data_IF_254419226899
#
_entry.id   IF_254419226899
#
_cell.length_a   1.000
_cell.length_b   1.000
_cell.length_c   1.000
_cell.angle_alpha   90.00
_cell.angle_beta   90.00
_cell.angle_gamma   90.00
#
_symmetry.space_group_name_H-M   'P 1'
#
loop_
_entity.id
_entity.type
_entity.pdbx_description
1 polymer ?
#
# COMPACT_ATOMS: atom_id res chain seq x y z
N UNK A 1 -33.81 3.09 29.66
CA UNK A 1 -32.58 2.71 30.47
C UNK A 1 -32.00 1.61 28.80
N UNK A 2 -32.97 0.64 28.74
CA UNK A 2 -32.03 0.22 27.66
C UNK A 2 -31.85 0.58 26.27
N UNK A 3 -32.41 1.80 26.01
CA UNK A 3 -31.67 2.48 24.52
C UNK A 3 -30.54 3.15 25.17
N UNK A 4 -30.68 3.68 26.33
CA UNK A 4 -29.59 4.39 26.77
C UNK A 4 -28.36 3.58 26.67
N UNK A 5 -28.37 2.57 27.38
CA UNK A 5 -27.31 1.25 27.40
C UNK A 5 -26.56 0.58 26.01
N UNK A 6 -27.65 0.61 24.79
CA UNK A 6 -27.29 0.03 23.50
C UNK A 6 -26.92 1.27 22.91
N UNK A 7 -27.01 2.54 22.75
CA UNK A 7 -26.68 3.78 22.60
C UNK A 7 -25.08 4.07 22.50
N UNK A 8 -25.04 3.61 24.30
CA UNK A 8 -23.58 4.17 24.40
C UNK A 8 -22.75 3.62 24.49
N UNK A 9 -22.89 2.01 24.22
CA UNK A 9 -22.33 1.06 23.60
C UNK A 9 -21.77 0.73 22.68
N UNK A 10 -22.80 1.15 21.45
CA UNK A 10 -22.62 1.09 20.18
C UNK A 10 -21.69 2.62 19.95
N UNK A 11 -22.04 3.99 20.59
CA UNK A 11 -21.32 5.27 20.26
C UNK A 11 -20.04 4.91 20.92
N UNK A 12 -19.76 4.28 21.82
CA UNK A 12 -18.15 4.21 22.36
C UNK A 12 -17.09 3.68 21.72
N UNK A 13 -17.27 2.12 20.92
CA UNK A 13 -16.94 1.67 20.23
C UNK A 13 -16.51 3.00 18.69
N UNK A 14 -17.84 2.85 18.01
CA UNK A 14 -17.72 4.07 17.03
C UNK A 14 -16.75 5.09 17.10
N UNK A 15 -17.11 6.01 18.12
CA UNK A 15 -16.20 7.58 18.52
C UNK A 15 -14.80 6.84 19.00
N UNK A 16 -14.56 5.42 18.89
CA UNK A 16 -13.52 4.86 19.98
C UNK A 16 -12.83 5.62 21.05
N UNK A 17 -13.62 5.84 22.08
CA UNK A 17 -13.27 6.59 22.81
C UNK A 17 -14.30 6.37 23.81
N UNK A 18 -14.41 6.31 25.57
CA UNK A 18 -15.53 6.68 26.42
C UNK A 18 -16.60 7.93 26.15
N UNK A 19 -17.16 7.63 26.24
CA UNK A 19 -18.77 8.43 25.71
C UNK A 19 -19.21 9.27 27.06
N UNK A 20 -19.30 10.79 27.14
CA UNK A 20 -19.58 11.13 27.95
C UNK A 20 -20.90 11.73 28.08
N UNK A 21 -21.40 12.03 29.08
CA UNK A 21 -22.87 12.80 29.18
C UNK A 21 -23.82 13.19 28.29
N UNK A 22 -23.07 14.35 27.45
CA UNK A 22 -23.38 15.04 26.81
C UNK A 22 -23.57 14.05 25.14
N UNK A 23 -22.65 13.37 25.31
CA UNK A 23 -22.76 12.60 23.90
C UNK A 23 -24.25 11.76 23.48
N UNK A 24 -24.30 11.06 24.89
CA UNK A 24 -25.30 10.25 25.61
C UNK A 24 -26.71 10.70 25.65
N UNK A 25 -26.97 11.97 25.87
CA UNK A 25 -27.78 13.05 25.67
C UNK A 25 -28.54 13.76 24.36
N UNK A 26 -27.87 13.70 23.57
CA UNK A 26 -26.97 14.03 22.37
C UNK A 26 -28.16 12.74 21.53
N UNK A 27 -28.23 11.39 21.54
CA UNK A 27 -27.87 9.88 21.04
C UNK A 27 -29.12 10.10 21.32
N UNK A 28 -29.65 9.84 22.71
CA UNK A 28 -31.13 10.12 23.27
C UNK A 28 -32.36 10.81 22.64
N UNK A 29 -31.84 12.18 22.09
CA UNK A 29 -32.62 13.14 21.62
C UNK A 29 -32.74 12.52 20.49
N UNK A 30 -31.72 12.06 19.67
CA UNK A 30 -32.62 11.62 18.57
C UNK A 30 -33.55 10.44 18.32
N UNK A 31 -33.14 9.39 19.31
CA UNK A 31 -33.79 8.25 19.76
C UNK A 31 -35.28 8.97 19.94
N UNK A 32 -35.37 9.71 20.69
CA UNK A 32 -37.02 10.11 20.80
C UNK A 32 -37.62 10.12 19.91
N UNK A 33 -36.67 10.87 18.49
CA UNK A 33 -37.30 11.95 17.78
C UNK A 33 -37.77 10.19 16.64
N UNK A 34 -37.21 9.50 17.27
CA UNK A 34 -37.57 8.07 16.15
C UNK A 34 -38.77 7.18 17.18
N UNK A 35 -39.18 7.35 18.22
CA UNK A 35 -39.84 6.80 18.74
C UNK A 35 -41.60 6.87 18.26
N UNK A 36 -41.89 7.52 17.60
CA UNK A 36 -42.96 7.23 16.49
C UNK A 36 -42.76 6.06 15.71
N UNK A 37 -41.87 5.61 15.23
CA UNK A 37 -41.80 4.31 14.55
C UNK A 37 -41.19 2.87 15.89
N UNK A 38 -41.61 3.31 17.29
CA UNK A 38 -41.69 2.04 18.10
C UNK A 38 -40.14 2.33 18.58
N UNK A 39 -39.68 0.73 19.43
CA UNK A 39 -38.27 1.25 20.20
C UNK A 39 -37.46 0.41 18.79
N UNK A 40 -37.54 0.29 17.62
CA UNK A 40 -36.78 -0.36 16.56
C UNK A 40 -36.08 1.16 16.12
N UNK A 41 -37.01 2.24 15.66
CA UNK A 41 -36.57 3.24 15.44
C UNK A 41 -35.82 4.02 15.83
N UNK A 42 -35.96 4.14 17.36
CA UNK A 42 -35.67 4.94 18.32
C UNK A 42 -34.13 4.72 18.06
N UNK A 43 -34.12 3.52 18.16
CA UNK A 43 -32.26 3.19 18.17
C UNK A 43 -31.53 3.11 16.58
N UNK A 44 -32.25 3.02 15.84
CA UNK A 44 -32.10 3.52 14.52
C UNK A 44 -31.61 4.71 14.58
N UNK A 45 -32.47 5.81 14.69
CA UNK A 45 -32.16 7.56 14.67
C UNK A 45 -30.99 7.16 15.22
N UNK A 46 -30.73 6.86 16.60
CA UNK A 46 -29.39 7.17 17.23
C UNK A 46 -28.14 6.51 16.38
N UNK A 47 -28.31 5.28 16.19
CA UNK A 47 -27.65 4.82 15.08
C UNK A 47 -27.07 5.77 13.87
N UNK A 48 -27.95 6.41 12.99
CA UNK A 48 -27.95 7.14 12.13
C UNK A 48 -27.05 8.50 13.15
N UNK A 49 -27.31 8.88 13.65
CA UNK A 49 -26.94 10.05 14.70
C UNK A 49 -25.21 10.05 14.56
N UNK A 50 -24.95 8.11 15.61
CA UNK A 50 -23.20 8.14 15.22
C UNK A 50 -23.08 7.97 13.73
N UNK A 51 -23.30 7.84 13.30
CA UNK A 51 -22.78 7.45 12.01
C UNK A 51 -22.28 9.06 10.74
N UNK A 52 -23.80 9.98 11.41
CA UNK A 52 -22.99 11.13 10.78
C UNK A 52 -22.35 12.02 12.16
N UNK A 53 -21.72 11.61 13.14
CA UNK A 53 -21.33 12.39 13.69
C UNK A 53 -19.83 12.37 13.27
N UNK A 54 -19.01 13.30 13.81
CA UNK A 54 -17.70 13.84 12.93
C UNK A 54 -16.76 13.07 14.11
N UNK A 55 -16.86 12.28 15.14
CA UNK A 55 -15.93 11.60 15.93
C UNK A 55 -16.28 10.30 15.31
N UNK A 56 -17.28 9.66 14.85
CA UNK A 56 -16.84 8.55 13.31
C UNK A 56 -16.20 8.60 12.25
N UNK A 57 -16.81 9.81 11.66
CA UNK A 57 -16.02 10.02 10.38
C UNK A 57 -15.00 10.66 10.34
N UNK A 58 -14.51 11.01 10.93
CA UNK A 58 -13.01 11.85 10.97
C UNK A 58 -12.22 11.34 12.48
N UNK A 59 -10.83 11.01 12.12
CA UNK A 59 -10.03 10.62 13.19
C UNK A 59 -9.09 12.05 13.94
N UNK A 60 -10.05 12.48 14.83
CA UNK A 60 -9.29 13.64 15.31
C UNK A 60 -8.73 13.29 16.80
N UNK A 61 -7.00 13.03 16.99
CA UNK A 61 -6.78 13.13 18.53
C UNK A 61 -7.28 13.94 19.01
N UNK A 62 -7.21 13.59 20.60
CA UNK A 62 -8.04 13.86 21.73
C UNK A 62 -6.87 15.13 22.19
N UNK A 63 -5.81 15.31 21.57
CA UNK A 63 -4.94 16.41 22.49
C UNK A 63 -5.18 17.79 21.46
N UNK A 64 -6.07 18.04 20.88
CA UNK A 64 -6.45 19.47 20.18
C UNK A 64 -7.20 20.16 21.29
N UNK A 65 -6.85 20.91 22.55
CA UNK A 65 -7.69 21.90 23.28
C UNK A 65 -9.08 21.72 22.34
N UNK A 66 -9.93 21.68 23.27
CA UNK A 66 -11.49 21.66 22.71
C UNK A 66 -11.76 23.49 21.86
N UNK A 67 -11.24 24.44 22.58
CA UNK A 67 -10.78 25.86 22.31
C UNK A 67 -11.03 26.13 21.10
N UNK A 68 -9.92 24.95 20.28
CA UNK A 68 -9.61 25.30 19.13
C UNK A 68 -11.00 24.50 18.22
N UNK A 69 -11.84 24.22 18.03
CA UNK A 69 -12.80 23.80 17.20
C UNK A 69 -12.96 24.38 16.24
N UNK A 70 -12.48 24.06 14.68
CA UNK A 70 -12.92 25.30 13.65
C UNK A 70 -14.07 25.81 13.90
N UNK A 71 -14.63 27.20 13.80
CA UNK A 71 -16.12 27.72 14.00
C UNK A 71 -16.52 27.39 12.21
N UNK A 72 -18.16 27.14 12.62
CA UNK A 72 -18.34 26.79 10.94
C UNK A 72 -17.94 27.56 9.64
N UNK A 73 -17.51 27.09 8.52
CA UNK A 73 -17.15 28.27 7.85
C UNK A 73 -18.26 29.23 7.42
N UNK A 74 -19.51 28.93 8.42
CA UNK A 74 -20.39 29.74 7.60
C UNK A 74 -20.31 30.94 8.55
N UNK A 75 -19.61 31.25 9.59
CA UNK A 75 -19.21 32.57 10.56
C UNK A 75 -17.91 33.54 9.69
N UNK A 76 -17.41 33.23 8.47
CA UNK A 76 -15.80 33.47 8.76
C UNK A 76 -15.89 34.07 7.32
N UNK A 77 -16.97 33.73 6.69
CA UNK A 77 -17.19 34.63 5.04
C UNK A 77 -17.86 35.85 5.37
N UNK A 78 -17.60 37.07 4.69
CA UNK A 78 -18.16 38.17 4.47
C UNK A 78 -19.90 37.85 3.69
N UNK A 79 -20.48 38.76 3.76
CA UNK A 79 -22.03 38.49 3.01
C UNK A 79 -22.28 38.25 1.84
N UNK A 80 -20.94 38.47 0.95
CA UNK A 80 -20.99 38.96 -0.56
C UNK A 80 -20.10 37.88 -1.24
N UNK A 81 -19.59 36.66 -0.54
CA UNK A 81 -18.71 35.79 -0.86
C UNK A 81 -19.83 34.57 -1.13
N UNK A 82 -21.05 34.65 -0.62
CA UNK A 82 -22.13 33.52 -1.45
C UNK A 82 -22.17 32.64 -2.42
N UNK A 83 -21.80 33.92 -3.50
CA UNK A 83 -22.89 33.57 -4.58
C UNK A 83 -21.59 33.14 -5.84
N UNK A 84 -19.92 32.68 -5.67
CA UNK A 84 -18.86 32.70 -6.46
C UNK A 84 -17.99 31.20 -6.09
N UNK A 85 -18.85 30.75 -5.41
CA UNK A 85 -18.84 28.78 -5.45
C UNK A 85 -18.59 28.10 -6.82
N UNK A 86 -19.99 28.75 -7.46
CA UNK A 86 -20.71 27.84 -8.70
C UNK A 86 -19.97 27.65 -10.22
N UNK A 87 -18.38 28.93 -10.47
CA UNK A 87 -17.78 28.89 -11.64
C UNK A 87 -16.39 29.20 -11.45
N UNK A 88 -15.41 28.10 -11.76
CA UNK A 88 -14.43 27.85 -12.63
C UNK A 88 -13.18 27.22 -12.46
N UNK A 89 -13.03 26.37 -13.05
CA UNK A 89 -11.78 25.30 -12.96
C UNK A 89 -10.50 26.12 -12.68
N UNK A 90 -9.79 25.38 -11.87
CA UNK A 90 -8.57 25.68 -11.17
C UNK A 90 -7.29 25.55 -12.25
N UNK A 91 -6.62 26.92 -12.49
CA UNK A 91 -5.67 26.73 -13.21
C UNK A 91 -4.59 25.87 -11.87
N UNK A 92 -3.03 25.30 -12.86
CA UNK A 92 -2.02 25.04 -11.56
C UNK A 92 -1.20 26.10 -11.19
N UNK A 93 -1.27 26.05 -9.96
CA UNK A 93 -0.02 27.05 -9.08
C UNK A 93 1.43 27.15 -9.76
N UNK A 94 1.92 28.26 -9.67
CA UNK A 94 3.36 28.18 -10.27
C UNK A 94 4.54 27.43 -8.63
N UNK A 95 5.28 27.04 -9.11
CA UNK A 95 6.32 26.54 -7.94
C UNK A 95 6.72 27.64 -7.17
N UNK A 96 6.08 27.76 -6.04
CA UNK A 96 6.99 28.84 -5.03
C UNK A 96 8.24 27.86 -4.40
N UNK A 97 8.77 28.94 -4.05
CA UNK A 97 10.37 29.01 -3.20
C UNK A 97 9.97 27.67 -2.23
N UNK A 98 10.52 26.89 -1.62
CA UNK A 98 10.68 26.59 -0.49
C UNK A 98 11.38 27.31 0.49
N UNK A 99 10.38 27.85 1.26
CA UNK A 99 10.46 28.50 2.10
C UNK A 99 10.35 28.14 3.55
N UNK A 100 11.70 27.81 4.71
CA UNK A 100 11.67 27.27 5.62
C UNK A 100 10.59 27.57 6.64
N UNK A 101 9.66 26.31 6.54
CA UNK A 101 8.81 26.44 7.38
C UNK A 101 9.79 26.58 8.82
N UNK A 102 9.72 27.74 10.02
CA UNK A 102 9.82 27.67 11.27
C UNK A 102 9.30 26.08 12.12
N UNK A 103 9.59 25.27 12.83
CA UNK A 103 9.26 24.38 13.32
C UNK A 103 8.37 24.74 14.20
N UNK A 104 7.12 25.87 14.74
CA UNK A 104 7.00 26.18 16.02
C UNK A 104 5.24 25.08 16.16
N UNK A 105 5.89 23.92 17.03
CA UNK A 105 4.57 23.27 17.60
C UNK A 105 6.08 22.54 18.01
N UNK A 106 5.39 21.78 19.71
CA UNK A 106 6.04 20.69 20.19
C UNK A 106 5.40 19.19 19.64
N UNK A 107 6.34 18.40 19.90
CA UNK A 107 5.92 17.00 19.49
C UNK A 107 5.29 16.45 20.65
N UNK A 108 4.09 15.92 20.87
CA UNK A 108 3.38 15.53 22.13
C UNK A 108 2.90 14.05 21.71
N UNK A 109 3.15 13.62 22.70
CA UNK A 109 2.70 11.86 22.89
C UNK A 109 1.16 11.39 22.95
N UNK A 110 0.93 10.48 21.86
CA UNK A 110 -0.65 10.06 21.56
C UNK A 110 -1.20 9.93 23.11
N UNK A 111 -2.61 10.21 23.43
CA UNK A 111 -2.81 9.39 24.55
C UNK A 111 -3.04 7.79 23.83
N UNK A 112 -3.45 7.01 24.64
CA UNK A 112 -3.82 5.44 24.43
C UNK A 112 -5.18 5.61 23.97
N UNK A 113 -5.66 5.90 24.08
CA UNK A 113 -7.30 6.36 23.25
C UNK A 113 -6.85 6.01 21.72
N UNK A 114 -5.71 7.40 21.59
CA UNK A 114 -5.55 7.41 19.71
C UNK A 114 -4.65 6.66 19.36
N UNK A 115 -3.59 5.59 20.48
CA UNK A 115 -2.88 5.22 20.17
C UNK A 115 -3.12 3.95 19.82
N UNK A 116 -4.85 3.45 20.44
CA UNK A 116 -5.74 2.39 20.01
C UNK A 116 -5.91 2.72 18.75
N UNK A 117 -6.52 3.45 18.42
CA UNK A 117 -7.06 3.94 17.32
C UNK A 117 -6.40 3.57 15.68
N UNK A 118 -4.93 4.15 16.18
CA UNK A 118 -3.91 4.37 15.53
C UNK A 118 -3.44 2.46 14.73
N UNK A 119 -3.39 1.78 15.89
CA UNK A 119 -2.86 0.36 16.14
C UNK A 119 -4.05 -0.07 15.62
N UNK A 120 -5.09 -0.21 15.26
CA UNK A 120 -6.12 -1.12 15.05
C UNK A 120 -6.39 -0.50 13.60
N UNK A 121 -6.47 0.85 13.11
CA UNK A 121 -6.58 0.96 11.63
C UNK A 121 -5.33 0.65 11.28
N UNK A 122 -4.15 0.64 11.73
CA UNK A 122 -2.80 0.15 10.95
C UNK A 122 -3.09 -1.42 10.84
N UNK A 123 -3.35 -2.18 11.74
CA UNK A 123 -3.38 -3.68 11.62
C UNK A 123 -4.63 -4.44 10.77
N UNK A 124 -5.66 -3.51 10.95
CA UNK A 124 -7.19 -4.27 10.87
C UNK A 124 -8.04 -3.56 9.91
N UNK A 125 -7.12 -2.11 9.47
CA UNK A 125 -8.43 -1.56 9.04
C UNK A 125 -10.04 -1.23 9.45
N UNK A 126 -9.75 -1.47 10.52
CA UNK A 126 -11.03 -0.99 11.65
C UNK A 126 -10.69 -0.16 12.81
N UNK A 127 -11.78 -0.49 13.66
CA UNK A 127 -12.17 0.16 14.81
C UNK A 127 -11.61 -0.79 15.85
N UNK A 128 -10.84 0.14 16.98
CA UNK A 128 -10.38 -0.82 18.48
C UNK A 128 -11.63 -2.02 18.47
N UNK A 129 -11.04 -3.44 19.18
CA UNK A 129 -11.90 -4.03 19.38
C UNK A 129 -11.91 -3.91 21.37
N UNK A 130 -13.32 -4.65 22.47
CA UNK A 130 -12.94 -4.10 23.27
C UNK A 130 -11.71 -4.43 24.48
N UNK A 131 -10.91 -5.59 24.14
CA UNK A 131 -9.83 -5.89 25.06
C UNK A 131 -8.48 -4.19 24.58
N UNK A 132 -8.46 -3.47 23.66
CA UNK A 132 -7.87 -2.65 23.15
C UNK A 132 -8.62 -1.40 23.43
N UNK A 133 -9.42 -1.44 23.33
CA UNK A 133 -10.02 -0.02 24.40
C UNK A 133 -10.41 -0.07 25.49
N UNK A 134 -10.31 -1.39 26.37
CA UNK A 134 -10.04 -1.50 27.80
C UNK A 134 -8.84 -1.15 28.54
N UNK A 135 -7.72 -1.09 27.66
CA UNK A 135 -6.20 -1.13 27.91
C UNK A 135 -6.11 0.07 27.63
N UNK A 136 -6.12 0.96 26.73
CA UNK A 136 -6.49 2.33 26.59
C UNK A 136 -7.11 3.10 27.20
N UNK A 137 -8.17 2.73 27.69
CA UNK A 137 -8.73 3.73 28.92
C UNK A 137 -8.17 3.21 30.47
N UNK A 138 -7.28 2.42 30.33
CA UNK A 138 -6.48 2.28 31.80
C UNK A 138 -5.49 3.33 31.60
N UNK A 139 -5.70 3.39 30.36
CA UNK A 139 -4.00 3.95 30.29
C UNK A 139 -2.64 3.29 30.63
N UNK A 140 -2.60 2.20 30.03
CA UNK A 140 -1.58 0.83 29.78
C UNK A 140 -0.99 0.56 28.62
N UNK A 141 -1.73 0.44 27.48
CA UNK A 141 -1.85 0.61 26.45
C UNK A 141 -0.27 0.84 25.46
N UNK A 142 0.41 2.30 26.46
CA UNK A 142 1.47 2.74 25.90
C UNK A 142 2.71 1.94 26.48
N UNK A 143 2.57 1.19 27.41
CA UNK A 143 3.59 0.05 28.30
C UNK A 143 4.25 -0.48 27.34
N UNK A 144 5.08 -0.83 26.89
CA UNK A 144 6.05 -1.86 25.76
C UNK A 144 5.28 -2.97 25.78
N UNK A 145 5.71 -3.69 27.32
CA UNK A 145 5.16 -5.07 27.11
C UNK A 145 3.43 -5.69 26.71
N UNK A 146 2.49 -4.74 27.31
CA UNK A 146 1.51 -4.71 26.87
C UNK A 146 1.46 -4.26 25.35
N UNK A 147 1.70 -3.33 24.94
CA UNK A 147 1.76 -3.19 23.60
C UNK A 147 1.96 -4.19 22.58
N UNK A 148 3.50 -4.70 22.58
CA UNK A 148 3.86 -5.91 22.09
C UNK A 148 3.03 -6.85 22.13
N UNK A 149 2.40 -7.38 23.29
CA UNK A 149 1.35 -8.13 23.59
C UNK A 149 0.15 -8.06 22.55
N UNK A 150 -0.44 -6.87 22.27
CA UNK A 150 -1.35 -6.40 21.53
C UNK A 150 -1.03 -6.68 20.15
N UNK A 151 0.23 -6.34 19.57
CA UNK A 151 0.10 -6.53 18.33
C UNK A 151 0.69 -7.68 17.77
N UNK A 152 0.85 -8.43 18.89
CA UNK A 152 1.11 -10.19 18.48
C UNK A 152 -0.14 -10.44 18.55
N UNK A 153 -1.27 -10.16 19.56
CA UNK A 153 -2.69 -10.53 19.47
C UNK A 153 -3.28 -9.88 18.27
N UNK A 154 -3.00 -9.11 17.49
CA UNK A 154 -3.62 -8.35 16.68
C UNK A 154 -3.22 -8.90 15.32
N UNK A 155 -1.81 -9.17 15.03
CA UNK A 155 -1.42 -9.80 14.01
C UNK A 155 -1.76 -11.85 13.94
N UNK A 156 -2.20 -12.45 15.41
CA UNK A 156 -2.58 -13.63 14.85
C UNK A 156 -4.21 -13.53 14.82
N UNK A 157 -4.68 -12.29 15.20
CA UNK A 157 -6.28 -12.29 14.45
C UNK A 157 -6.77 -12.58 12.99
N UNK A 158 -7.84 -13.16 12.35
CA UNK A 158 -7.94 -12.93 11.42
C UNK A 158 -8.14 -11.53 10.37
N UNK A 159 -8.89 -10.76 11.44
CA UNK A 159 -8.55 -9.32 10.84
C UNK A 159 -7.43 -8.48 10.42
N UNK A 160 -6.07 -8.93 10.70
CA UNK A 160 -5.22 -8.78 10.04
C UNK A 160 -4.80 -8.82 8.51
N UNK A 161 -5.48 -9.75 8.18
CA UNK A 161 -5.52 -10.11 6.60
C UNK A 161 -6.00 -8.49 6.26
N UNK A 162 -6.69 -7.73 6.42
CA UNK A 162 -7.18 -6.31 5.81
C UNK A 162 -5.56 -5.52 5.86
N UNK A 163 -4.34 -5.64 6.78
CA UNK A 163 -3.19 -5.10 6.32
C UNK A 163 -2.52 -5.99 4.96
N UNK A 164 -2.76 -6.76 5.11
CA UNK A 164 -2.28 -7.49 3.88
C UNK A 164 -3.21 -6.49 2.58
N UNK A 165 -4.33 -6.64 2.07
CA UNK A 165 -5.00 -6.67 1.52
C UNK A 165 -5.06 -5.12 1.03
N UNK A 166 -4.28 -4.46 2.11
CA UNK A 166 -4.39 -2.58 1.99
C UNK A 166 -3.29 -2.51 1.86
N UNK A 167 -2.34 -3.09 2.35
CA UNK A 167 -0.56 -2.46 2.09
C UNK A 167 -0.34 -2.71 1.09
N UNK A 168 -0.49 -4.84 0.66
CA UNK A 168 0.13 -5.11 -0.28
C UNK A 168 -0.28 -3.89 -1.62
N UNK A 169 -1.21 -4.11 -1.62
CA UNK A 169 -2.11 -3.17 -2.77
C UNK A 169 -1.98 -2.08 -3.08
N UNK A 170 -1.32 -0.94 -2.15
CA UNK A 170 -0.51 0.15 -2.60
C UNK A 170 0.68 0.05 -2.95
N UNK A 171 1.57 -1.11 -2.02
CA UNK A 171 2.96 -0.72 -2.25
C UNK A 171 2.86 -1.58 -3.42
N UNK A 172 2.35 -2.33 -3.80
CA UNK A 172 2.96 -3.27 -5.54
C UNK A 172 2.38 -2.90 -6.30
N UNK A 173 1.36 -1.90 -5.95
CA UNK A 173 0.26 -1.26 -7.07
C UNK A 173 -0.96 -2.18 -7.74
N UNK A 174 -1.50 -2.84 -6.97
CA UNK A 174 -2.30 -4.20 -7.16
C UNK A 174 -3.57 -3.27 -7.64
N UNK A 175 -3.61 -2.25 -7.04
CA UNK A 175 -4.96 -2.00 -7.25
C UNK A 175 -5.36 -1.59 -9.21
N UNK A 176 -4.03 -1.13 -9.29
CA UNK A 176 -4.23 -0.88 -11.15
C UNK A 176 -4.83 -1.82 -11.90
N UNK A 177 -4.50 -3.61 -11.20
CA UNK A 177 -5.41 -4.57 -12.01
C UNK A 177 -6.59 -4.81 -12.40
N UNK A 178 -7.17 -3.62 -11.47
CA UNK A 178 -9.20 -3.74 -11.79
C UNK A 178 -9.09 -2.41 -13.09
N UNK A 179 -8.63 -1.60 -13.85
CA UNK A 179 -8.42 -1.12 -14.38
C UNK A 179 -7.16 -1.13 -15.67
N UNK A 180 -6.77 -2.02 -16.02
CA UNK A 180 -5.83 -3.18 -16.69
C UNK A 180 -6.69 -3.66 -17.72
N UNK A 181 -6.49 -3.34 -19.03
CA UNK A 181 -7.51 -4.34 -20.11
C UNK A 181 -6.48 -4.91 -21.43
N UNK A 182 -6.20 -5.72 -20.65
CA UNK A 182 -5.04 -6.52 -22.06
C UNK A 182 -5.85 -6.74 -23.46
N UNK A 183 -5.41 -6.65 -24.46
CA UNK A 183 -6.32 -6.63 -25.68
C UNK A 183 -6.16 -8.05 -25.72
N UNK A 184 -7.81 -8.45 -26.13
CA UNK A 184 -8.21 -9.67 -26.25
C UNK A 184 -7.51 -10.67 -27.27
N UNK A 185 -7.55 -10.01 -28.23
CA UNK A 185 -6.58 -10.65 -29.76
C UNK A 185 -5.19 -10.93 -29.24
N UNK A 186 -4.66 -10.03 -28.40
CA UNK A 186 -3.33 -10.33 -28.12
C UNK A 186 -3.15 -11.02 -27.11
N UNK A 187 -3.94 -11.10 -25.89
CA UNK A 187 -3.95 -11.75 -24.74
C UNK A 187 -5.77 -12.55 -24.69
N UNK A 188 -5.40 -13.52 -25.25
CA UNK A 188 -7.20 -14.00 -24.98
C UNK A 188 -7.24 -14.96 -23.95
N UNK A 189 -6.03 -15.38 -23.15
CA UNK A 189 -6.49 -16.38 -22.43
C UNK A 189 -6.34 -14.95 -20.89
N UNK A 190 -6.06 -13.80 -20.97
CA UNK A 190 -6.53 -12.98 -19.83
C UNK A 190 -8.60 -12.70 -20.06
N UNK A 191 -8.74 -13.31 -18.24
CA UNK A 191 -10.18 -12.31 -17.97
C UNK A 191 -10.09 -12.51 -16.91
N UNK A 192 -11.69 -12.28 -16.24
CA UNK A 192 -11.44 -11.51 -14.61
C UNK A 192 -11.41 -12.61 -13.49
N UNK A 193 -11.60 -13.79 -14.12
CA UNK A 193 -11.46 -15.11 -12.90
C UNK A 193 -9.62 -14.50 -13.25
N UNK A 194 -9.06 -14.93 -14.05
CA UNK A 194 -7.29 -15.17 -14.07
C UNK A 194 -6.52 -13.76 -13.32
N UNK A 195 -7.15 -12.33 -13.82
CA UNK A 195 -7.16 -10.97 -12.67
C UNK A 195 -7.42 -11.35 -11.48
N UNK A 196 -8.17 -12.18 -10.62
CA UNK A 196 -8.69 -12.53 -9.57
C UNK A 196 -7.77 -13.12 -8.91
N UNK A 197 -7.31 -14.44 -9.80
CA UNK A 197 -6.21 -15.04 -9.19
C UNK A 197 -5.17 -14.53 -9.06
N UNK A 198 -4.69 -13.60 -10.15
CA UNK A 198 -3.24 -13.26 -9.64
C UNK A 198 -3.24 -12.21 -8.44
N UNK A 199 -4.38 -11.15 -8.05
CA UNK A 199 -4.02 -10.67 -7.18
C UNK A 199 -4.37 -11.58 -5.72
N UNK A 200 -5.27 -12.45 -5.71
CA UNK A 200 -5.38 -13.69 -4.87
C UNK A 200 -3.87 -14.00 -4.24
N UNK A 201 -3.41 -14.62 -5.53
CA UNK A 201 -1.84 -15.23 -5.26
C UNK A 201 -0.89 -14.35 -4.77
N UNK A 202 -0.98 -13.00 -4.95
CA UNK A 202 0.01 -11.84 -3.95
C UNK A 202 -0.10 -11.72 -2.65
N UNK A 203 -1.65 -11.57 -2.18
CA UNK A 203 -1.88 -11.48 -0.97
C UNK A 203 -1.94 -12.69 -0.35
N UNK A 204 -2.14 -13.90 -0.52
CA UNK A 204 -1.74 -14.68 0.01
C UNK A 204 -0.73 -15.46 -0.01
N UNK A 205 0.53 -15.00 -0.60
CA UNK A 205 1.72 -14.94 -0.43
C UNK A 205 2.38 -14.12 0.69
N UNK A 206 2.11 -12.51 0.84
CA UNK A 206 1.90 -11.94 1.63
C UNK A 206 1.30 -12.53 3.27
N UNK A 207 0.26 -12.64 3.27
CA UNK A 207 -0.49 -13.18 4.03
C UNK A 207 0.36 -14.28 4.88
N UNK A 208 0.97 -15.52 3.91
CA UNK A 208 1.37 -16.81 4.81
C UNK A 208 3.01 -15.82 5.07
N UNK A 209 3.52 -15.22 4.78
CA UNK A 209 5.14 -14.55 5.31
C UNK A 209 4.68 -13.99 6.39
N UNK A 210 3.56 -13.18 6.85
CA UNK A 210 3.49 -12.46 8.12
C UNK A 210 2.87 -13.60 9.19
N UNK A 211 1.77 -14.41 8.72
CA UNK A 211 1.60 -15.58 9.45
C UNK A 211 2.32 -16.23 10.39
N UNK A 212 3.67 -16.68 9.28
CA UNK A 212 4.56 -17.61 9.74
C UNK A 212 5.85 -16.96 10.13
N UNK A 213 5.67 -15.45 10.49
CA UNK A 213 6.72 -14.47 10.79
C UNK A 213 7.84 -14.59 9.55
N UNK A 214 7.96 -14.88 8.90
CA UNK A 214 9.57 -15.04 7.44
C UNK A 214 10.34 -14.17 7.62
N UNK A 215 11.42 -14.06 7.27
CA UNK A 215 12.68 -13.23 6.61
C UNK A 215 11.40 -12.37 5.21
N UNK A 216 11.86 -11.04 5.66
CA UNK A 216 11.00 -10.25 4.21
C UNK A 216 11.85 -10.52 2.85
N UNK A 217 13.33 -10.40 2.46
CA UNK A 217 13.93 -11.15 1.77
C UNK A 217 13.12 -12.01 0.94
N UNK A 218 12.66 -13.61 1.44
CA UNK A 218 12.07 -13.92 1.14
C UNK A 218 11.10 -14.15 0.38
N UNK A 219 10.08 -12.85 0.03
CA UNK A 219 9.21 -12.18 -0.77
C UNK A 219 10.14 -12.24 -1.89
N UNK A 220 11.78 -11.96 -2.27
CA UNK A 220 12.15 -12.33 -3.25
C UNK A 220 12.39 -13.40 -3.78
N UNK A 221 12.55 -14.53 -3.25
CA UNK A 221 13.20 -16.05 -2.99
C UNK A 221 12.15 -17.33 -3.17
N UNK A 222 10.75 -17.01 -2.41
CA UNK A 222 9.83 -17.80 -2.49
C UNK A 222 9.78 -18.84 -2.96
N UNK A 223 9.80 -20.63 -3.47
CA UNK A 223 10.14 -21.35 -4.14
C UNK A 223 8.56 -21.77 -3.55
N UNK A 224 7.74 -21.07 -3.57
CA UNK A 224 6.28 -21.82 -3.37
C UNK A 224 5.31 -20.04 -3.84
N UNK A 225 3.85 -20.52 -4.50
CA UNK A 225 2.84 -19.32 -3.60
C UNK A 225 1.91 -20.37 -3.66
N UNK A 226 0.44 -19.91 -4.28
CA UNK A 226 -0.33 -20.17 -3.67
C UNK A 226 -1.46 -19.90 -5.15
N UNK A 227 -2.08 -21.41 -5.74
CA UNK A 227 -2.35 -20.93 -6.57
C UNK A 227 -4.15 -22.12 -6.89
N UNK A 228 -4.82 -22.13 -7.70
CA UNK A 228 -6.09 -22.81 -7.56
C UNK A 228 -5.80 -23.15 -9.61
N UNK A 229 -6.93 -23.64 -10.30
CA UNK A 229 -6.93 -24.35 -11.28
C UNK A 229 -6.61 -23.62 -12.45
N UNK A 230 -7.31 -22.81 -12.35
CA UNK A 230 -7.26 -21.28 -13.42
C UNK A 230 -6.06 -20.74 -13.14
N UNK A 231 -4.84 -20.05 -12.39
CA UNK A 231 -4.23 -19.68 -12.26
C UNK A 231 -3.02 -20.46 -12.62
N UNK A 232 -3.13 -22.05 -12.19
CA UNK A 232 -2.41 -23.26 -12.79
C UNK A 232 -2.19 -23.34 -13.92
N UNK A 233 -3.12 -23.42 -14.58
CA UNK A 233 -3.02 -23.76 -16.10
C UNK A 233 -2.37 -22.66 -17.29
N UNK A 234 -2.88 -20.94 -16.50
CA UNK A 234 -1.81 -20.21 -17.05
C UNK A 234 -0.66 -19.91 -16.89
N UNK A 235 0.37 -20.76 -15.53
CA UNK A 235 1.66 -20.79 -15.35
C UNK A 235 1.93 -22.39 -16.06
N UNK A 236 1.56 -22.90 -16.52
CA UNK A 236 1.87 -24.28 -17.38
C UNK A 236 2.08 -25.19 -15.72
N UNK A 237 1.22 -25.14 -14.25
CA UNK A 237 1.21 -25.94 -13.58
C UNK A 237 0.47 -27.56 -13.56
N UNK A 238 1.27 -28.58 -13.44
CA UNK A 238 0.09 -29.77 -14.02
C UNK A 238 -0.84 -30.17 -12.40
N UNK A 239 -1.52 -31.24 -12.50
CA UNK A 239 -2.35 -31.49 -11.31
C UNK A 239 -2.66 -30.66 -10.72
N UNK A 240 -3.33 -29.48 -10.57
CA UNK A 240 -4.05 -28.77 -9.93
C UNK A 240 -5.65 -28.70 -10.22
N UNK A 241 -6.35 -28.96 -9.40
CA UNK A 241 -8.04 -28.28 -9.81
C UNK A 241 -9.06 -28.03 -8.93
N UNK A 242 -10.00 -27.48 -9.42
CA UNK A 242 -10.67 -26.32 -8.56
C UNK A 242 -10.37 -25.28 -8.44
N UNK A 243 -11.53 -24.35 -7.62
CA UNK A 243 -11.47 -23.19 -7.41
C UNK A 243 -10.51 -22.51 -6.32
N UNK A 244 -9.90 -23.86 -5.26
CA UNK A 244 -9.77 -23.37 -3.93
C UNK A 244 -8.18 -23.57 -4.01
N UNK A 245 -7.36 -22.45 -3.62
CA UNK A 245 -6.23 -21.72 -3.76
C UNK A 245 -5.29 -22.74 -2.84
N UNK A 246 -4.03 -23.36 -2.95
CA UNK A 246 -3.91 -24.22 -1.87
C UNK A 246 -1.93 -23.62 -2.42
N UNK A 247 -1.29 -23.92 -1.38
CA UNK A 247 -0.01 -23.63 -1.50
C UNK A 247 1.27 -24.74 -2.52
N UNK A 248 1.55 -24.53 -3.43
CA UNK A 248 2.08 -25.78 -4.65
C UNK A 248 4.02 -25.05 -4.71
N UNK A 249 4.75 -25.90 -4.60
CA UNK A 249 6.36 -25.66 -5.14
C UNK A 249 6.45 -25.05 -6.60
N UNK A 250 6.83 -24.17 -6.63
CA UNK A 250 7.11 -22.91 -8.25
C UNK A 250 7.84 -23.68 -8.68
N UNK A 251 8.10 -24.29 -10.22
CA UNK A 251 9.08 -24.17 -10.74
C UNK A 251 9.73 -22.97 -10.80
N UNK A 252 11.35 -23.27 -11.07
CA UNK A 252 12.25 -22.65 -11.47
C UNK A 252 12.36 -20.85 -11.69
N UNK A 253 12.04 -20.83 -12.94
CA UNK A 253 11.23 -19.66 -13.50
C UNK A 253 10.12 -19.15 -13.58
N UNK A 254 9.32 -19.60 -11.91
CA UNK A 254 8.12 -18.96 -11.42
C UNK A 254 8.59 -18.43 -9.66
N UNK A 255 9.73 -18.13 -9.13
CA UNK A 255 10.38 -18.27 -7.58
C UNK A 255 10.40 -16.77 -7.52
N UNK A 256 9.53 -16.45 -6.27
CA UNK A 256 9.82 -15.08 -6.06
C UNK A 256 8.63 -14.60 -6.58
N UNK A 257 8.28 -13.18 -5.86
CA UNK A 257 7.27 -12.13 -6.23
C UNK A 257 7.12 -11.17 -7.10
N UNK A 258 8.54 -11.12 -7.97
CA UNK A 258 8.84 -10.49 -9.44
C UNK A 258 8.29 -11.39 -10.53
N UNK A 259 8.07 -12.77 -10.47
CA UNK A 259 7.20 -13.59 -11.07
C UNK A 259 5.63 -13.52 -11.18
N UNK A 260 5.12 -13.26 -10.28
CA UNK A 260 3.69 -13.30 -10.20
C UNK A 260 2.87 -12.20 -11.53
N UNK A 261 1.96 -13.10 -11.72
CA UNK A 261 1.11 -12.53 -13.21
C UNK A 261 0.67 -10.79 -12.41
N UNK A 262 0.19 -10.79 -11.48
CA UNK A 262 0.09 -9.65 -10.57
C UNK A 262 0.79 -8.38 -11.04
N UNK A 263 1.97 -8.55 -10.71
CA UNK A 263 3.25 -7.95 -10.79
C UNK A 263 3.40 -7.67 -12.56
N UNK A 264 3.17 -8.57 -13.17
CA UNK A 264 4.05 -8.75 -14.55
C UNK A 264 3.14 -8.06 -15.29
N UNK A 265 1.81 -8.55 -15.05
CA UNK A 265 0.79 -7.26 -15.92
C UNK A 265 0.22 -5.76 -15.58
N UNK A 266 0.73 -5.48 -14.01
CA UNK A 266 0.27 -3.99 -13.54
C UNK A 266 1.28 -2.76 -14.03
N UNK A 267 2.29 -3.96 -14.24
CA UNK A 267 3.85 -3.23 -15.44
C UNK A 267 4.19 -3.53 -17.23
N UNK A 268 2.89 -3.73 -17.59
CA UNK A 268 2.65 -3.60 -18.90
C UNK A 268 1.85 -2.73 -19.58
N UNK A 269 1.68 -2.99 -20.82
CA UNK A 269 0.69 -2.01 -21.57
C UNK A 269 -0.37 -3.53 -22.12
N UNK A 270 -1.22 -2.42 -22.68
CA UNK A 270 -2.29 -3.21 -23.03
C UNK A 270 -1.95 -4.63 -23.61
N UNK A 271 -1.30 -4.17 -25.01
CA UNK A 271 -1.16 -5.07 -26.18
C UNK A 271 0.34 -5.90 -26.30
N UNK A 272 1.14 -5.75 -25.65
CA UNK A 272 2.51 -5.87 -25.15
C UNK A 272 3.34 -5.62 -23.69
N UNK A 273 4.25 -6.00 -23.54
CA UNK A 273 5.15 -5.77 -22.30
C UNK A 273 5.75 -4.37 -22.11
N UNK A 274 6.26 -4.05 -21.36
CA UNK A 274 7.03 -2.71 -21.22
C UNK A 274 8.43 -2.87 -20.25
N UNK A 275 9.60 -2.94 -20.69
CA UNK A 275 10.32 -2.80 -20.20
C UNK A 275 10.80 -1.77 -18.96
N UNK A 276 10.64 -0.49 -20.03
CA UNK A 276 10.47 0.98 -18.71
C UNK A 276 9.74 0.61 -17.39
N UNK A 277 8.19 -0.32 -17.93
CA UNK A 277 7.87 0.41 -16.95
C UNK A 277 7.95 -0.98 -15.38
N UNK A 278 8.57 -2.40 -15.74
CA UNK A 278 8.89 -3.55 -15.09
C UNK A 278 10.15 -2.89 -14.37
N UNK A 279 10.98 -2.23 -15.25
CA UNK A 279 12.24 -1.77 -14.30
C UNK A 279 12.33 -0.38 -13.71
N UNK A 280 10.84 0.40 -14.09
CA UNK A 280 10.41 1.44 -12.71
C UNK A 280 10.16 1.05 -11.67
N UNK A 281 9.27 -0.01 -11.64
CA UNK A 281 8.48 -0.83 -10.45
C UNK A 281 9.73 -0.83 -10.15
N UNK A 282 10.65 -2.21 -10.16
CA UNK A 282 11.45 -2.56 -9.54
C UNK A 282 12.11 -1.52 -9.06
N UNK A 283 12.68 -0.33 -9.22
CA UNK A 283 13.14 0.46 -8.54
C UNK A 283 12.53 1.43 -7.42
N UNK A 284 11.11 1.60 -7.69
CA UNK A 284 10.56 2.47 -6.59
C UNK A 284 10.00 1.45 -5.51
N UNK A 285 9.71 0.25 -5.92
CA UNK A 285 9.30 -0.57 -5.44
C UNK A 285 9.64 -1.75 -4.27
N UNK A 286 10.56 -1.89 -5.13
CA UNK A 286 11.83 -3.19 -4.44
C UNK A 286 13.27 -2.36 -4.11
N UNK A 287 13.60 -1.17 -4.46
CA UNK A 287 15.21 -0.87 -4.66
C UNK A 287 14.65 0.79 -3.88
N UNK A 288 14.01 0.76 -3.44
CA UNK A 288 13.85 2.28 -3.09
C UNK A 288 14.72 3.20 -3.76
N UNK A 289 14.31 3.59 -5.11
CA UNK A 289 15.53 4.20 -5.67
C UNK A 289 14.50 4.85 -7.08
N UNK A 290 13.56 5.78 -6.66
CA UNK A 290 12.26 6.04 -7.80
C UNK A 290 13.18 7.12 -8.67
N UNK A 291 12.53 6.88 -9.89
CA UNK A 291 13.28 7.19 -11.51
C UNK A 291 12.39 8.65 -11.40
N UNK A 292 12.78 9.81 -11.74
CA UNK A 292 12.18 11.32 -12.16
C UNK A 292 11.08 11.11 -13.22
N UNK A 293 9.90 11.48 -13.28
CA UNK A 293 9.04 11.52 -14.29
C UNK A 293 9.79 12.19 -15.45
N UNK A 294 9.25 11.70 -16.63
CA UNK A 294 9.98 11.93 -17.83
C UNK A 294 9.93 13.41 -18.03
N UNK A 295 10.34 13.88 -18.94
CA UNK A 295 10.67 15.55 -19.52
C UNK A 295 8.92 15.55 -20.37
N UNK A 296 8.71 16.56 -20.38
CA UNK A 296 7.15 16.88 -20.73
C UNK A 296 6.91 16.60 -22.48
N UNK A 297 8.66 16.86 -22.78
CA UNK A 297 8.25 16.62 -24.54
C UNK A 297 8.73 15.29 -24.60
N UNK A 298 9.04 14.70 -24.09
CA UNK A 298 9.40 12.87 -24.87
C UNK A 298 9.09 12.59 -26.31
N UNK A 299 9.63 12.44 -26.99
CA UNK A 299 8.93 11.75 -28.19
C UNK A 299 8.33 9.94 -27.91
N UNK A 300 7.19 9.91 -28.61
CA UNK A 300 6.71 8.36 -28.26
C UNK A 300 7.75 7.40 -29.22
N UNK A 301 7.94 6.05 -28.63
CA UNK A 301 8.74 4.90 -28.82
C UNK A 301 7.82 4.88 -30.53
N UNK A 302 8.61 4.48 -31.21
CA UNK A 302 8.65 4.16 -32.74
C UNK A 302 9.05 3.17 -32.85
N UNK A 303 7.94 2.06 -33.40
CA UNK A 303 8.02 0.01 -33.32
C UNK A 303 8.45 0.15 -34.50
N UNK A 304 9.13 1.26 -35.05
CA UNK A 304 9.48 0.66 -37.00
C UNK A 304 10.92 1.27 -37.16
N UNK A 305 11.56 0.99 -38.13
CA UNK A 305 13.46 1.44 -38.46
C UNK A 305 12.53 2.39 -39.03
N UNK A 306 13.97 3.22 -39.60
CA UNK A 306 14.03 3.86 -41.03
C UNK A 306 13.47 3.68 -42.02
N UNK A 307 13.08 2.33 -42.60
CA UNK A 307 13.15 1.56 -43.53
C UNK A 307 10.93 1.07 -43.42
N UNK A 308 11.12 1.85 -41.96
CA UNK A 308 9.91 1.16 -42.05
C UNK A 308 9.76 -0.43 -41.50
N UNK A 309 10.59 -1.01 -41.55
CA UNK A 309 10.59 -2.33 -40.68
C UNK A 309 10.45 -2.69 -39.16
N UNK A 310 9.32 -3.52 -38.73
CA UNK A 310 8.68 -3.66 -37.97
C UNK A 310 10.43 -4.03 -36.71
N UNK A 311 10.52 -3.16 -35.55
CA UNK A 311 11.49 -3.64 -34.67
C UNK A 311 11.42 -4.13 -33.69
N UNK A 312 12.09 -5.29 -32.64
CA UNK A 312 11.22 -5.80 -31.99
C UNK A 312 11.35 -5.19 -30.19
N UNK A 313 10.27 -4.92 -29.23
CA UNK A 313 10.68 -4.23 -27.92
C UNK A 313 11.79 -3.36 -27.46
N UNK A 314 12.86 -4.36 -27.69
CA UNK A 314 14.37 -4.10 -27.39
C UNK A 314 15.18 -3.49 -28.10
N UNK A 315 15.40 -3.39 -29.75
CA UNK A 315 15.80 -2.69 -30.93
C UNK A 315 15.02 -1.59 -30.38
N UNK A 316 13.35 -1.02 -30.78
CA UNK A 316 12.83 -0.07 -30.35
C UNK A 316 13.15 0.69 -29.09
N UNK A 317 13.18 0.39 -28.35
CA UNK A 317 13.99 0.87 -26.75
C UNK A 317 15.11 1.17 -26.74
N UNK A 318 16.25 0.33 -27.57
CA UNK A 318 17.81 1.05 -27.66
C UNK A 318 17.71 1.95 -28.56
N UNK A 319 17.11 1.91 -29.65
CA UNK A 319 17.00 2.75 -30.69
C UNK A 319 16.61 4.29 -30.10
N UNK A 320 15.75 4.27 -28.95
CA UNK A 320 14.90 5.38 -28.36
C UNK A 320 16.05 6.16 -27.24
N UNK A 321 16.89 5.55 -27.02
CA UNK A 321 17.98 5.89 -25.52
C UNK A 321 18.75 6.21 -26.06
N UNK A 322 18.83 5.99 -27.72
CA UNK A 322 20.26 6.84 -28.35
C UNK A 322 20.66 8.30 -28.12
N UNK A 323 19.41 8.54 -27.75
CA UNK A 323 19.08 10.27 -27.70
C UNK A 323 19.52 10.31 -26.37
N UNK A 324 21.13 11.32 -26.32
CA UNK A 324 21.60 11.61 -24.78
C UNK A 324 20.31 11.86 -23.23
N UNK A 325 19.51 13.08 -23.88
CA UNK A 325 18.43 12.87 -22.88
C UNK A 325 17.71 12.04 -22.53
N UNK A 326 17.15 11.11 -23.24
CA UNK A 326 16.76 9.92 -22.51
C UNK A 326 17.54 8.65 -22.28
N UNK A 327 18.69 8.63 -22.51
CA UNK A 327 19.44 7.24 -21.70
C UNK A 327 20.03 7.38 -20.66
N UNK A 328 20.07 8.63 -19.87
CA UNK A 328 20.34 8.35 -18.30
C UNK A 328 19.39 7.90 -17.69
N UNK A 329 18.24 8.37 -17.72
CA UNK A 329 16.84 7.60 -16.65
C UNK A 329 16.72 6.09 -17.99
N UNK A 330 16.94 5.78 -18.78
CA UNK A 330 16.67 4.27 -19.60
C UNK A 330 17.60 3.24 -18.80
N UNK A 331 19.36 4.33 -18.90
CA UNK A 331 19.98 3.06 -18.23
C UNK A 331 19.94 2.60 -17.11
N UNK A 332 19.23 2.73 -16.26
CA UNK A 332 19.04 2.73 -14.78
C UNK A 332 17.86 1.91 -15.06
N UNK A 333 17.13 2.13 -16.16
CA UNK A 333 15.52 0.89 -15.65
C UNK A 333 15.32 0.02 -16.49
N UNK A 334 15.55 0.37 -18.05
CA UNK A 334 15.41 -0.66 -18.96
C UNK A 334 16.28 -2.23 -18.66
N UNK A 335 17.50 -2.35 -18.27
CA UNK A 335 18.17 -3.82 -17.71
C UNK A 335 17.40 -4.75 -16.58
N UNK A 336 16.59 -4.07 -15.52
CA UNK A 336 15.52 -4.55 -15.06
C UNK A 336 14.34 -5.10 -15.46
N UNK A 337 13.88 -4.53 -16.44
CA UNK A 337 12.56 -4.66 -17.14
C UNK A 337 13.34 -5.60 -18.34
N UNK A 338 14.00 -5.42 -18.94
CA UNK A 338 15.03 -6.99 -20.16
C UNK A 338 14.79 -8.15 -19.75
N UNK A 339 15.41 -8.09 -18.08
CA UNK A 339 15.64 -9.29 -17.47
C UNK A 339 14.70 -10.68 -17.27
N UNK A 340 13.09 -9.36 -17.23
CA UNK A 340 11.69 -10.02 -17.18
C UNK A 340 11.46 -10.35 -18.29
N UNK A 341 11.70 -10.28 -19.11
CA UNK A 341 11.05 -10.36 -20.85
C UNK A 341 10.57 -11.77 -21.24
N UNK A 342 11.41 -12.93 -20.40
CA UNK A 342 10.25 -14.14 -21.11
C UNK A 342 9.19 -14.20 -20.14
N UNK A 343 8.75 -13.11 -19.44
CA UNK A 343 7.06 -13.01 -19.21
C UNK A 343 6.39 -12.07 -20.00
N UNK A 344 5.21 -12.17 -20.92
CA UNK A 344 4.40 -11.69 -21.82
C UNK A 344 3.62 -10.51 -21.24
N UNK A 345 2.76 -9.47 -21.16
CA UNK A 345 2.60 -8.77 -20.90
C UNK A 345 1.32 -9.51 -19.69
N UNK A 346 0.50 -9.96 -20.01
CA UNK A 346 -0.05 -11.03 -18.63
C UNK A 346 0.45 -12.06 -17.89
N UNK A 347 1.97 -12.28 -17.93
CA UNK A 347 2.54 -12.65 -17.11
C UNK A 347 3.16 -14.28 -17.70
N UNK A 348 2.40 -14.55 -18.85
CA UNK A 348 2.44 -16.04 -19.62
C UNK A 348 4.45 -16.27 -19.88
N UNK A 349 4.77 -17.57 -19.71
CA UNK A 349 6.27 -17.52 -19.95
C UNK A 349 6.44 -17.60 -21.56
N UNK A 350 7.59 -17.15 -22.15
CA UNK A 350 7.47 -17.38 -23.57
C UNK A 350 9.36 -16.93 -23.77
N UNK A 351 9.71 -17.72 -24.75
CA UNK A 351 10.91 -17.66 -25.06
C UNK A 351 11.29 -17.10 -26.39
N UNK A 352 10.24 -16.92 -27.28
CA UNK A 352 10.48 -16.07 -28.21
C UNK A 352 9.24 -14.92 -28.81
N UNK A 353 10.21 -13.67 -29.23
CA UNK A 353 9.58 -12.43 -29.61
C UNK A 353 9.32 -12.44 -31.39
N UNK A 354 8.67 -12.06 -31.88
CA UNK A 354 8.32 -12.04 -32.82
C UNK A 354 9.41 -12.96 -34.18
N UNK A 355 9.12 -14.36 -33.41
CA UNK A 355 10.16 -15.33 -34.65
C UNK A 355 11.49 -15.39 -34.06
N UNK A 356 12.20 -14.10 -32.94
CA UNK A 356 13.33 -14.32 -32.15
C UNK A 356 13.36 -14.67 -31.23
N UNK A 357 14.60 -15.19 -30.64
CA UNK A 357 14.61 -15.91 -29.31
C UNK A 357 14.78 -14.53 -28.12
N UNK A 358 14.67 -14.79 -27.29
CA UNK A 358 14.15 -13.43 -26.47
C UNK A 358 16.15 -13.25 -25.27
N UNK A 359 16.20 -12.47 -25.81
CA UNK A 359 17.89 -12.27 -25.26
C UNK A 359 17.21 -11.07 -23.73
N UNK A 360 17.26 -11.73 -22.41
CA UNK A 360 17.07 -11.13 -20.88
C UNK A 360 18.45 -10.56 -20.64
N UNK A 361 19.53 -10.75 -20.83
CA UNK A 361 20.97 -10.92 -20.67
C UNK A 361 21.41 -9.20 -21.11
N UNK A 362 21.44 -8.28 -19.71
CA UNK A 362 21.87 -6.95 -19.46
C UNK A 362 22.88 -6.79 -18.70
N UNK A 363 23.47 -5.00 -18.29
CA UNK A 363 24.41 -4.72 -17.46
C UNK A 363 24.02 -3.91 -16.63
N UNK A 364 24.02 -3.83 -15.60
CA UNK A 364 23.66 -2.85 -14.89
C UNK A 364 24.54 -1.24 -14.72
N UNK A 365 24.64 -0.49 -14.27
CA UNK A 365 25.72 0.76 -14.28
C UNK A 365 26.06 0.68 -13.74
N UNK A 366 26.59 -0.34 -12.48
CA UNK A 366 27.45 -0.83 -12.03
C UNK A 366 28.65 -1.71 -12.01
N UNK A 367 28.05 -2.04 -13.81
CA UNK A 367 28.81 -3.23 -14.04
C UNK A 367 28.34 -4.91 -14.35
N UNK A 368 27.07 -4.93 -13.25
CA UNK A 368 27.04 -6.09 -12.76
C UNK A 368 26.06 -6.82 -13.96
N UNK A 369 26.11 -8.11 -14.23
CA UNK A 369 25.55 -8.82 -15.16
C UNK A 369 24.70 -9.69 -14.70
N UNK A 370 23.52 -9.27 -15.35
CA UNK A 370 22.33 -10.01 -15.23
C UNK A 370 21.70 -10.94 -16.55
N UNK A 371 21.38 -12.46 -16.26
CA UNK A 371 20.23 -13.00 -17.36
C UNK A 371 18.99 -13.33 -16.38
N UNK A 372 17.88 -12.87 -17.25
CA UNK A 372 16.42 -13.65 -16.41
C UNK A 372 16.59 -13.29 -14.98
N UNK A 373 15.29 -14.32 -14.53
CA UNK A 373 14.87 -14.01 -13.49
C UNK A 373 15.56 -13.81 -12.60
N UNK A 374 16.34 -15.08 -12.75
CA UNK A 374 17.55 -15.65 -11.56
C UNK A 374 18.34 -15.03 -11.50
N UNK A 375 19.38 -13.97 -12.14
CA UNK A 375 20.10 -13.09 -12.21
C UNK A 375 19.62 -11.84 -11.57
N UNK A 376 18.56 -11.45 -11.87
CA UNK A 376 17.72 -10.19 -10.95
C UNK A 376 17.57 -10.57 -9.38
N UNK A 377 17.26 -11.68 -9.60
CA UNK A 377 16.64 -12.45 -8.00
C UNK A 377 18.28 -12.48 -7.02
N UNK A 378 18.99 -12.84 -7.78
CA UNK A 378 21.05 -13.08 -7.34
C UNK A 378 20.95 -11.09 -6.57
N UNK A 379 20.69 -10.46 -7.67
CA UNK A 379 21.36 -9.13 -6.99
C UNK A 379 20.30 -8.33 -6.15
N UNK A 380 19.22 -8.70 -6.21
CA UNK A 380 18.14 -8.22 -4.96
C UNK A 380 18.39 -8.89 -4.14
N UNK A 381 19.23 -10.24 -4.12
CA UNK A 381 19.44 -10.87 -2.92
C UNK A 381 20.69 -9.80 -1.84
N UNK A 382 21.34 -9.75 -2.65
CA UNK A 382 23.37 -8.63 -2.55
C UNK A 382 22.60 -7.64 -1.70
N UNK A 383 21.38 -7.04 -2.48
CA UNK A 383 20.86 -5.46 -1.76
C UNK A 383 19.38 -6.16 -0.89
N UNK A 384 19.63 -7.24 0.23
CA UNK A 384 18.07 -7.33 0.54
C UNK A 384 18.26 -5.88 1.74
N UNK A 385 19.29 -5.81 2.28
CA UNK A 385 18.88 -4.70 3.22
C UNK A 385 18.43 -3.14 2.73
N UNK A 386 18.98 -3.23 1.37
CA UNK A 386 18.06 -1.80 0.08
C UNK A 386 16.31 -2.00 0.37
N UNK A 387 16.28 -3.51 0.33
CA UNK A 387 14.99 -4.16 0.24
C UNK A 387 13.86 -4.16 1.53
N UNK A 388 15.01 -4.68 2.14
CA UNK A 388 14.34 -4.35 3.77
C UNK A 388 13.79 -2.58 3.92
N UNK A 389 14.82 -2.07 3.89
CA UNK A 389 14.48 -0.70 4.23
C UNK A 389 13.30 -0.15 2.80
N UNK A 390 13.17 -0.04 1.67
CA UNK A 390 12.49 -0.06 1.32
C UNK A 390 10.80 -0.09 1.68
N UNK A 391 10.97 -2.10 2.08
CA UNK A 391 9.56 -2.06 3.18
C UNK A 391 8.92 -1.42 3.98
N UNK A 392 10.28 -1.56 4.71
CA UNK A 392 9.90 -0.22 6.05
C UNK A 392 9.34 0.96 5.92
N UNK A 393 10.23 1.17 5.06
CA UNK A 393 9.26 2.48 4.40
C UNK A 393 8.37 2.83 4.12
N UNK A 394 7.80 2.00 3.01
CA UNK A 394 6.25 2.25 2.33
C UNK A 394 5.51 1.59 3.50
N UNK A 395 5.59 0.28 4.67
CA UNK A 395 5.36 -0.02 5.65
C UNK A 395 4.96 0.97 6.70
N UNK A 396 5.91 1.90 7.18
CA UNK A 396 5.85 3.28 8.16
C UNK A 396 4.51 4.20 7.04
N UNK A 397 4.76 4.75 5.97
CA UNK A 397 3.72 5.45 5.49
C UNK A 397 2.89 5.04 5.70
N UNK A 398 2.44 3.89 5.08
CA UNK A 398 0.75 3.12 5.71
C UNK A 398 0.28 3.16 6.98
N UNK A 399 1.63 3.00 8.15
CA UNK A 399 1.33 2.94 9.60
C UNK A 399 0.70 4.18 10.10
N UNK A 400 1.36 5.22 9.55
CA UNK A 400 1.25 7.06 9.52
C UNK A 400 0.20 7.80 8.69
N UNK A 401 0.20 7.48 7.95
CA UNK A 401 -0.70 8.35 7.09
C UNK A 401 0.05 9.37 6.19
N UNK A 402 0.76 9.72 6.42
CA UNK A 402 1.53 10.39 5.68
C UNK A 402 2.96 9.85 4.93
N UNK A 403 3.63 10.70 3.68
CA UNK A 403 4.95 10.18 3.78
C UNK A 403 6.01 10.24 4.88
N UNK A 404 7.52 9.58 4.51
CA UNK A 404 8.31 9.67 5.44
C UNK A 404 9.26 11.16 5.01
N UNK A 405 9.27 12.03 5.96
CA UNK A 405 10.05 12.72 5.87
C UNK A 405 11.49 12.67 6.49
N UNK A 406 12.23 13.98 6.44
CA UNK A 406 13.44 13.67 7.15
C UNK A 406 14.16 13.58 8.26
N UNK A 407 13.03 13.86 8.81
CA UNK A 407 13.13 13.74 10.78
C UNK A 407 12.57 12.13 11.14
N UNK A 408 12.15 11.42 10.37
CA UNK A 408 11.72 10.01 10.55
C UNK A 408 12.69 9.30 10.09
N UNK A 409 13.90 9.57 9.21
CA UNK A 409 15.00 8.52 8.96
C UNK A 409 15.66 8.33 10.07
N UNK A 410 15.94 8.77 11.40
CA UNK A 410 16.47 8.38 12.69
C UNK A 410 15.84 7.07 12.69
N UNK A 411 14.76 7.31 12.87
CA UNK A 411 13.92 6.45 13.47
C UNK A 411 13.69 4.84 12.24
N UNK A 412 13.70 5.12 11.09
CA UNK A 412 13.46 4.30 10.26
C UNK A 412 14.85 3.39 9.93
N UNK A 413 16.24 3.96 10.35
CA UNK A 413 17.28 3.36 10.29
C UNK A 413 17.34 2.43 11.50
N UNK A 414 16.61 3.08 12.90
CA UNK A 414 16.89 2.37 14.00
C UNK A 414 15.72 0.82 13.78
N UNK A 415 14.50 1.03 13.38
CA UNK A 415 13.72 0.10 12.52
C UNK A 415 14.42 -1.17 11.92
N UNK A 416 15.27 -0.72 10.64
CA UNK A 416 16.28 -1.87 9.69
C UNK A 416 17.37 -2.22 10.81
N UNK A 417 18.25 -1.23 11.07
CA UNK A 417 18.90 -1.92 12.34
C UNK A 417 18.79 -3.25 13.49
N UNK A 418 17.22 -2.98 13.58
CA UNK A 418 16.69 -3.61 14.85
C UNK A 418 16.44 -5.15 14.06
N UNK A 419 15.96 -4.96 12.71
CA UNK A 419 15.05 -6.04 11.60
C UNK A 419 16.19 -6.95 11.48
N UNK A 420 17.39 -6.52 10.72
CA UNK A 420 18.44 -7.37 10.83
C UNK A 420 18.83 -7.96 11.87
N UNK A 421 18.99 -7.33 13.11
CA UNK A 421 19.68 -8.45 14.36
C UNK A 421 18.93 -9.85 14.17
N UNK A 422 17.49 -9.26 13.89
CA UNK A 422 16.31 -10.31 13.77
C UNK A 422 15.68 -11.37 12.90
N UNK A 423 16.66 -11.28 11.39
CA UNK A 423 16.44 -12.08 10.52
C UNK A 423 15.53 -11.32 10.08
N UNK A 424 15.06 -10.12 9.54
CA UNK A 424 14.72 -9.21 9.06
C UNK A 424 12.86 -9.45 8.89
N UNK A 425 12.42 -10.31 10.29
CA UNK A 425 11.37 -10.86 10.56
C UNK A 425 9.92 -9.87 10.33
N UNK A 426 8.79 -10.27 9.89
CA UNK A 426 7.98 -9.48 9.74
C UNK A 426 6.93 -8.27 10.94
N UNK A 427 7.19 -9.77 11.76
CA UNK A 427 6.67 -8.98 13.18
C UNK A 427 7.75 -8.07 13.82
N UNK A 428 9.39 -8.51 13.67
CA UNK A 428 10.42 -7.32 14.33
C UNK A 428 9.85 -5.28 13.28
N UNK A 429 9.82 -5.95 12.68
CA UNK A 429 9.44 -4.97 11.48
C UNK A 429 8.37 -3.45 11.89
N UNK A 430 6.86 -4.72 12.23
CA UNK A 430 5.90 -4.01 12.74
C UNK A 430 5.89 -3.65 13.66
N UNK A 431 6.84 -4.23 14.83
CA UNK A 431 6.82 -3.70 15.91
C UNK A 431 8.17 -2.56 16.49
N UNK A 432 8.90 -2.81 15.50
CA UNK A 432 9.49 -1.48 15.14
C UNK A 432 8.81 -0.34 15.10
N UNK A 433 8.16 -0.54 14.10
CA UNK A 433 7.08 0.87 13.77
C UNK A 433 6.41 0.91 14.80
N UNK A 434 5.59 0.42 15.09
CA UNK A 434 4.87 0.50 16.96
C UNK A 434 5.18 1.15 17.38
N UNK A 435 6.46 0.68 18.08
CA UNK A 435 7.45 1.75 19.16
C UNK A 435 8.21 2.55 18.75
N UNK A 436 8.25 3.04 17.56
CA UNK A 436 8.28 4.34 17.02
C UNK A 436 7.95 5.44 17.11
N UNK A 437 8.59 6.80 17.33
CA UNK A 437 8.29 8.05 17.42
C UNK A 437 7.51 8.53 16.20
N UNK A 438 7.36 8.75 15.40
CA UNK A 438 6.70 8.89 14.52
C UNK A 438 5.05 7.98 14.59
N UNK A 439 5.04 6.84 14.97
CA UNK A 439 3.86 6.32 15.08
C UNK A 439 3.21 6.76 16.41
N UNK A 440 4.24 6.89 17.51
CA UNK A 440 3.53 7.23 19.00
C UNK A 440 3.34 8.55 19.31
N UNK A 441 3.78 9.71 18.15
CA UNK A 441 3.83 11.05 18.72
C UNK A 441 3.19 11.65 17.46
N UNK A 442 2.83 13.06 17.73
CA UNK A 442 2.30 13.83 16.53
C UNK A 442 2.97 14.92 16.63
N UNK A 443 2.89 16.12 15.70
CA UNK A 443 3.08 17.27 15.74
C UNK A 443 2.10 18.39 16.47
N UNK A 444 2.32 19.27 17.86
CA UNK A 444 1.01 20.23 18.23
C UNK A 444 0.98 20.95 16.82
N UNK A 445 -0.81 21.02 16.28
CA UNK A 445 -0.87 21.63 15.49
C UNK A 445 -0.01 23.05 15.52
N UNK A 446 0.09 24.03 14.39
CA UNK A 446 0.24 25.42 14.47
C UNK A 446 -0.98 25.75 15.03
N UNK A 447 -1.19 26.69 16.07
CA UNK A 447 -2.18 27.51 16.69
C UNK A 447 -2.27 28.51 15.64
#
# INVERSE_FOLDING_TARGET
>A
PCATKILSSIARRAYRRPVNDGDVQTLLRFCRAGLSRGFDGCVQSGIERILASPHFLYRVPANTDASSAPKPLASVLPAGARNLMLQAPAAPAPATSLAQSKAVGGVVRLSDIDLASRLSFFLWSSIPDEELLALAEKGTLHEPAVLEKQVRRMLADPRSRALVDNFSAQWLELRHLESVAPVEDVYPEFDGELRLAFKEETERLIDSMIREDRPIPDLLTANYSFVNERLAKHYGIPNIAGTRFRRVTMPANRTGILSHGSILTVTSQANRTSPVNRGKWVLNNILGAPVPPPPPDVPALKPEDDDGAPLTGRAALERHRSLAVCANCHARMDPWGFALENYNGVGAWRSNEGGKPIDTKVVLLDGTKIDGLSGVRQVLQSRSDQFVTTVSEKLMVYAIGRPVEYYDRPALRKITTQAAASNNRWSTLILGIVNSMPFQYQSKGAE
#
